data_IF_722103588262
#
_entry.id   IF_722103588262
#
_cell.length_a   1.000
_cell.length_b   1.000
_cell.length_c   1.000
_cell.angle_alpha   90.00
_cell.angle_beta   90.00
_cell.angle_gamma   90.00
#
_symmetry.space_group_name_H-M   'P 1'
#
loop_
_entity.id
_entity.type
_entity.pdbx_description
1 polymer ?
#
# COMPACT_ATOMS: atom_id res chain seq x y z
N UNK A 1 -23.84 19.20 -9.57
CA UNK A 1 -22.87 18.20 -9.58
C UNK A 1 -22.22 17.61 -11.08
N UNK A 2 -20.69 18.12 -11.08
CA UNK A 2 -19.89 17.96 -12.00
C UNK A 2 -19.98 16.58 -12.12
N UNK A 3 -19.81 16.27 -13.77
CA UNK A 3 -19.58 14.58 -13.85
C UNK A 3 -18.54 14.41 -15.27
N UNK A 4 -17.45 13.51 -15.15
CA UNK A 4 -15.92 13.77 -15.51
C UNK A 4 -16.16 12.32 -16.17
N UNK A 5 -16.13 11.87 -17.61
CA UNK A 5 -15.54 10.71 -18.16
C UNK A 5 -14.53 10.17 -18.33
N UNK A 6 -14.47 9.04 -17.26
CA UNK A 6 -13.22 8.12 -17.40
C UNK A 6 -13.27 6.74 -18.22
N UNK A 7 -12.21 5.90 -18.17
CA UNK A 7 -12.44 4.90 -18.82
C UNK A 7 -12.22 3.46 -18.23
N UNK A 8 -12.55 3.02 -17.76
CA UNK A 8 -12.08 1.82 -16.63
C UNK A 8 -11.61 0.10 -17.76
N UNK A 9 -10.24 0.20 -17.07
CA UNK A 9 -10.17 -0.97 -18.24
C UNK A 9 -10.44 -2.69 -17.41
N UNK A 10 -9.85 -3.70 -18.01
CA UNK A 10 -10.43 -4.93 -17.27
C UNK A 10 -9.40 -5.49 -16.10
N UNK A 11 -8.22 -5.04 -15.91
CA UNK A 11 -7.48 -5.33 -14.87
C UNK A 11 -8.21 -4.47 -13.89
N UNK A 12 -8.75 -3.82 -13.58
CA UNK A 12 -9.50 -2.21 -13.26
C UNK A 12 -8.53 -1.17 -12.37
N UNK A 13 -8.14 -0.65 -13.36
CA UNK A 13 -7.36 0.63 -13.94
C UNK A 13 -8.30 1.26 -14.44
N UNK A 14 -8.84 2.16 -13.77
CA UNK A 14 -9.48 3.38 -14.01
C UNK A 14 -8.24 4.74 -15.07
N UNK A 15 -8.77 5.40 -16.09
CA UNK A 15 -7.82 5.91 -16.83
C UNK A 15 -8.57 7.52 -16.75
N UNK A 16 -7.13 8.49 -16.03
CA UNK A 16 -7.76 9.89 -16.10
C UNK A 16 -7.24 10.47 -17.57
N UNK A 17 -8.21 11.09 -18.35
CA UNK A 17 -7.71 11.45 -19.78
C UNK A 17 -6.51 13.16 -18.85
N UNK A 18 -5.99 13.47 -20.13
CA UNK A 18 -5.21 14.07 -19.56
C UNK A 18 -5.53 15.74 -19.27
N UNK A 19 -6.84 15.86 -20.02
CA UNK A 19 -7.71 17.32 -18.97
C UNK A 19 -7.87 16.91 -17.66
N UNK A 20 -8.80 15.56 -17.69
CA UNK A 20 -8.73 14.99 -16.32
C UNK A 20 -7.68 14.88 -14.93
N UNK A 21 -6.75 14.53 -16.03
CA UNK A 21 -5.16 15.33 -14.91
C UNK A 21 -4.40 16.09 -14.72
N UNK A 22 -4.92 17.23 -15.22
CA UNK A 22 -4.86 18.70 -15.52
C UNK A 22 -5.98 18.92 -14.30
N UNK A 23 -6.96 18.96 -14.49
CA UNK A 23 -8.15 19.49 -13.57
C UNK A 23 -7.81 18.79 -12.21
N UNK A 24 -7.34 17.66 -12.44
CA UNK A 24 -7.29 16.65 -10.80
C UNK A 24 -6.07 17.59 -10.27
N UNK A 25 -4.92 18.31 -10.89
CA UNK A 25 -3.72 18.21 -10.66
C UNK A 25 -3.32 16.89 -10.23
N UNK A 26 -2.99 16.39 -11.11
CA UNK A 26 -2.68 14.65 -10.91
C UNK A 26 -0.93 14.46 -11.20
N UNK A 27 -0.32 15.84 -11.92
CA UNK A 27 0.89 15.60 -12.21
C UNK A 27 2.01 15.76 -10.68
N UNK A 28 1.09 17.06 -9.86
CA UNK A 28 1.47 17.56 -8.51
C UNK A 28 0.88 16.80 -7.31
N UNK A 29 0.38 15.90 -7.64
CA UNK A 29 -0.35 14.84 -6.75
C UNK A 29 -0.55 13.32 -6.66
N UNK A 30 0.94 12.81 -7.35
CA UNK A 30 1.09 11.55 -7.56
C UNK A 30 0.63 10.18 -7.08
N UNK A 31 -0.11 10.72 -5.18
CA UNK A 31 -0.67 9.43 -5.00
C UNK A 31 -2.04 9.73 -5.34
N UNK A 32 -2.85 8.92 -4.04
CA UNK A 32 -3.89 9.01 -3.70
C UNK A 32 -4.09 8.17 -2.57
N UNK A 33 -5.26 8.53 -1.42
CA UNK A 33 -5.79 7.99 -0.19
C UNK A 33 -6.80 7.29 -1.09
N UNK A 34 -7.27 6.37 -1.17
CA UNK A 34 -8.61 5.57 -1.34
C UNK A 34 -9.26 4.88 -0.31
N UNK A 35 -10.79 5.51 -0.81
CA UNK A 35 -11.91 5.39 0.52
C UNK A 35 -12.97 4.72 -0.40
N UNK A 36 -13.40 4.09 0.98
CA UNK A 36 -14.49 3.01 0.44
C UNK A 36 -15.66 2.79 1.28
N UNK A 37 -16.63 3.43 0.85
CA UNK A 37 -18.04 3.36 1.56
C UNK A 37 -19.40 1.55 0.95
N UNK A 38 -18.80 0.83 1.83
CA UNK A 38 -19.09 -0.24 1.55
C UNK A 38 -21.00 -0.41 0.91
N UNK A 39 -21.24 0.24 2.35
CA UNK A 39 -23.16 0.67 2.29
C UNK A 39 -23.66 1.11 0.90
N UNK A 40 -22.71 2.21 0.97
CA UNK A 40 -22.44 3.02 -0.71
C UNK A 40 -22.68 2.33 -2.28
N UNK A 41 -21.55 1.49 -1.75
CA UNK A 41 -21.09 0.89 -3.21
C UNK A 41 -20.19 2.42 -3.95
N UNK A 42 -19.07 3.12 -2.98
CA UNK A 42 -18.82 3.97 -3.79
C UNK A 42 -16.94 3.60 -3.17
N UNK A 43 -16.50 4.39 -3.99
CA UNK A 43 -15.09 4.57 -4.06
C UNK A 43 -15.09 6.43 -4.18
N UNK A 44 -14.16 6.66 -2.94
CA UNK A 44 -13.30 8.18 -3.12
C UNK A 44 -11.91 8.30 -3.51
N UNK A 45 -11.40 8.82 -4.27
CA UNK A 45 -10.42 9.03 -4.60
C UNK A 45 -9.67 10.27 -4.09
N UNK A 46 -8.59 10.47 -3.13
CA UNK A 46 -7.96 11.89 -2.94
C UNK A 46 -6.74 11.84 -3.26
N UNK A 47 -6.46 12.42 -4.36
CA UNK A 47 -5.25 12.68 -4.71
C UNK A 47 -4.32 13.42 -3.60
N UNK A 48 -2.66 13.17 -3.50
CA UNK A 48 -2.22 13.73 -2.41
C UNK A 48 -0.52 13.62 -3.09
N UNK A 49 0.11 14.62 -3.22
CA UNK A 49 1.76 14.55 -3.11
C UNK A 49 2.74 13.68 -1.91
N UNK A 50 2.02 13.84 -0.85
CA UNK A 50 2.23 12.86 0.60
C UNK A 50 2.24 11.52 -0.07
N UNK A 51 3.17 10.52 -0.02
CA UNK A 51 3.22 9.26 0.13
C UNK A 51 3.46 8.54 1.32
N UNK A 52 2.21 7.58 1.52
CA UNK A 52 1.88 6.77 2.96
C UNK A 52 1.71 5.34 2.36
N UNK A 53 1.55 4.67 3.61
CA UNK A 53 1.81 3.23 3.63
C UNK A 53 0.90 2.94 3.24
N UNK A 54 -0.56 3.59 2.83
CA UNK A 54 -1.83 3.31 2.03
C UNK A 54 -1.88 3.49 0.62
N UNK A 55 -1.15 4.21 0.47
CA UNK A 55 -1.61 5.11 -0.65
C UNK A 55 -0.95 4.40 -2.21
N UNK A 56 -1.73 4.70 -3.06
CA UNK A 56 -1.77 4.34 -4.39
C UNK A 56 -1.18 5.20 -5.40
N UNK A 57 -0.62 4.55 -6.42
CA UNK A 57 0.16 5.37 -7.35
C UNK A 57 -0.52 5.86 -8.17
N UNK A 58 -1.08 7.20 -9.09
CA UNK A 58 -1.14 7.32 -10.45
C UNK A 58 -0.07 7.34 -11.49
N UNK A 59 -0.16 5.85 -11.72
CA UNK A 59 0.87 5.37 -12.74
C UNK A 59 0.63 6.28 -14.60
N UNK A 60 1.53 6.36 -14.45
CA UNK A 60 2.02 8.18 -15.94
C UNK A 60 1.51 6.58 -17.15
N UNK A 61 1.15 6.97 -18.16
CA UNK A 61 1.27 6.13 -19.19
C UNK A 61 0.33 7.11 -20.41
N UNK A 62 1.64 7.32 -21.55
CA UNK A 62 1.13 7.82 -22.92
C UNK A 62 0.21 9.36 -22.67
N UNK A 63 1.02 9.98 -21.77
CA UNK A 63 0.10 11.67 -21.60
C UNK A 63 -1.13 11.38 -20.85
N UNK A 64 -1.19 10.06 -20.50
CA UNK A 64 -2.82 10.11 -19.16
C UNK A 64 -2.62 9.36 -18.30
N UNK A 65 -3.06 9.75 -16.97
CA UNK A 65 -3.00 8.71 -15.61
C UNK A 65 -3.59 7.65 -15.34
N UNK A 66 -3.17 6.15 -14.83
CA UNK A 66 -3.92 5.23 -14.60
C UNK A 66 -3.88 5.06 -12.70
N UNK A 67 -4.65 4.82 -12.19
CA UNK A 67 -4.90 4.03 -10.97
C UNK A 67 -5.51 2.95 -10.80
N UNK A 68 -4.75 2.09 -9.92
CA UNK A 68 -5.45 0.73 -9.62
C UNK A 68 -6.46 0.58 -8.84
N UNK A 69 -7.39 0.49 -9.11
CA UNK A 69 -8.86 0.29 -8.22
C UNK A 69 -9.55 -0.80 -8.09
N UNK A 70 -8.98 -2.39 -8.59
CA UNK A 70 -9.35 -3.42 -8.26
C UNK A 70 -9.60 -4.14 -6.93
N UNK A 71 -9.11 -3.64 -6.17
CA UNK A 71 -9.00 -3.89 -4.57
C UNK A 71 -10.21 -3.01 -3.97
N UNK A 72 -10.14 -2.02 -4.37
CA UNK A 72 -11.66 -1.10 -3.72
C UNK A 72 -13.02 -1.08 -4.52
N UNK A 73 -13.06 -2.36 -5.70
CA UNK A 73 -14.30 -2.53 -6.69
C UNK A 73 -14.36 -3.53 -5.83
N UNK A 74 -13.90 -4.73 -5.68
CA UNK A 74 -14.09 -5.82 -4.65
C UNK A 74 -15.06 -5.60 -3.73
N UNK A 75 -13.61 -4.69 -2.55
CA UNK A 75 -14.44 -4.46 -1.29
C UNK A 75 -15.60 -3.83 -1.56
N UNK A 76 -16.31 -3.09 -2.07
CA UNK A 76 -17.90 -2.09 -2.62
C UNK A 76 -18.43 -3.02 -3.37
N UNK A 77 -18.33 -4.22 -4.05
CA UNK A 77 -19.60 -5.38 -4.79
C UNK A 77 -19.19 -4.44 -6.08
N UNK A 78 -18.13 -3.73 -6.66
CA UNK A 78 -18.47 -3.82 -7.62
C UNK A 78 -17.85 -4.31 -9.72
N UNK A 79 -18.21 -4.73 -10.12
CA UNK A 79 -18.23 -6.03 -11.31
C UNK A 79 -16.88 -5.17 -11.78
N UNK A 80 -15.74 -5.59 -12.04
CA UNK A 80 -14.64 -4.91 -13.10
C UNK A 80 -14.80 -5.59 -14.69
N UNK A 81 -15.08 -4.46 -15.03
CA UNK A 81 -15.53 -4.50 -16.95
C UNK A 81 -14.48 -2.99 -17.57
N UNK A 82 -14.64 -3.37 -18.84
CA UNK A 82 -13.90 -2.71 -19.21
C UNK A 82 -14.87 -1.77 -19.58
N UNK A 83 -14.91 -0.19 -20.17
CA UNK A 83 -15.67 0.71 -20.30
C UNK A 83 -15.90 2.05 -19.85
N UNK A 84 -17.16 2.94 -20.24
CA UNK A 84 -16.92 4.14 -19.69
C UNK A 84 -17.31 4.50 -18.08
N UNK A 85 -16.27 5.14 -17.09
CA UNK A 85 -16.59 5.44 -16.07
C UNK A 85 -16.87 6.67 -15.98
N UNK A 86 -17.85 7.39 -14.73
CA UNK A 86 -18.46 8.40 -14.35
C UNK A 86 -17.92 8.43 -13.16
N UNK A 87 -17.07 9.17 -13.30
CA UNK A 87 -16.56 9.98 -11.46
C UNK A 87 -17.37 11.52 -11.66
N UNK A 88 -17.24 11.61 -9.97
CA UNK A 88 -17.74 12.77 -9.94
C UNK A 88 -17.02 13.63 -8.57
N UNK A 89 -17.10 14.78 -8.49
CA UNK A 89 -16.38 15.61 -7.42
C UNK A 89 -17.46 15.79 -6.18
N UNK A 90 -16.76 15.64 -4.67
CA UNK A 90 -17.33 16.23 -4.22
C UNK A 90 -16.22 16.88 -2.42
N UNK A 91 -16.30 17.94 -2.64
CA UNK A 91 -14.80 18.70 -2.23
C UNK A 91 -13.79 18.18 -2.73
N UNK A 92 -12.56 17.50 -2.11
CA UNK A 92 -11.41 17.40 -2.39
C UNK A 92 -11.47 15.66 -3.10
N UNK A 93 -12.50 14.94 -2.69
CA UNK A 93 -13.04 13.44 -3.33
C UNK A 93 -13.16 13.82 -4.93
N UNK A 94 -12.63 12.50 -5.90
CA UNK A 94 -13.36 11.78 -7.04
C UNK A 94 -13.69 11.03 -6.57
N UNK A 95 -15.09 10.37 -6.26
CA UNK A 95 -15.62 9.26 -6.47
C UNK A 95 -16.15 8.79 -7.64
N UNK A 96 -15.87 7.35 -7.65
CA UNK A 96 -16.32 6.73 -8.32
C UNK A 96 -17.49 5.87 -7.68
N UNK A 97 -18.79 5.84 -8.35
CA UNK A 97 -20.14 4.86 -7.61
C UNK A 97 -20.60 3.95 -8.83
N UNK A 98 -21.35 3.26 -8.14
CA UNK A 98 -21.77 2.13 -9.05
C UNK A 98 -23.52 3.28 -9.33
N UNK A 99 -24.03 3.13 -10.52
CA UNK A 99 -25.43 3.95 -10.78
C UNK A 99 -26.11 3.53 -9.77
N UNK A 100 -27.08 4.30 -9.33
CA UNK A 100 -27.78 4.28 -8.21
C UNK A 100 -27.56 4.42 -7.22
N UNK A 101 -26.29 4.37 -7.05
CA UNK A 101 -25.38 4.32 -5.61
C UNK A 101 -25.95 5.22 -4.68
N UNK A 102 -26.65 5.28 -3.51
CA UNK A 102 -27.06 6.07 -2.47
C UNK A 102 -25.69 6.90 -1.41
N UNK A 103 -25.57 7.74 -1.08
CA UNK A 103 -24.75 8.63 0.12
C UNK A 103 -24.94 8.05 1.72
N UNK A 104 -24.66 6.78 1.48
CA UNK A 104 -25.43 5.98 3.17
C UNK A 104 -24.51 5.59 4.06
N UNK A 105 -23.28 5.82 3.19
CA UNK A 105 -22.49 4.63 4.05
C UNK A 105 -20.93 5.55 5.11
N UNK A 106 -20.33 5.22 5.81
CA UNK A 106 -18.85 5.74 6.48
C UNK A 106 -17.92 5.53 5.38
N UNK A 107 -16.80 6.32 5.02
CA UNK A 107 -15.74 6.27 4.42
C UNK A 107 -14.31 5.40 4.89
N UNK A 108 -14.03 4.31 4.76
CA UNK A 108 -12.86 4.10 5.58
C UNK A 108 -11.86 3.66 4.37
N UNK A 109 -10.69 4.26 4.90
CA UNK A 109 -9.37 4.15 3.86
C UNK A 109 -9.19 2.94 3.94
N UNK A 110 -8.70 2.27 2.53
CA UNK A 110 -8.55 0.94 1.91
C UNK A 110 -7.06 1.11 1.87
N UNK A 111 -6.27 0.36 2.25
CA UNK A 111 -4.49 0.34 2.14
C UNK A 111 -4.48 -0.56 0.90
N UNK A 112 -3.13 0.29 -0.22
CA UNK A 112 -3.04 -0.38 -0.83
C UNK A 112 -2.07 -1.05 -0.52
N UNK A 113 -1.96 -2.57 -1.31
CA UNK A 113 -1.11 -3.93 -0.89
C UNK A 113 -0.02 -4.16 -1.84
N UNK A 114 -0.03 -3.10 -3.22
CA UNK A 114 1.61 -2.90 -3.90
C UNK A 114 2.01 -1.27 -3.33
N UNK A 115 2.63 -1.31 -2.46
CA UNK A 115 2.80 0.32 -1.43
C UNK A 115 3.71 0.98 -2.94
N UNK A 116 3.66 1.88 -3.00
CA UNK A 116 4.10 2.90 -4.35
C UNK A 116 5.56 3.13 -3.46
N UNK A 117 6.76 2.29 -3.87
CA UNK A 117 7.96 2.94 -4.00
C UNK A 117 8.37 2.73 -2.53
N UNK A 118 7.96 2.38 -1.29
CA UNK A 118 8.45 1.95 -0.17
C UNK A 118 8.85 0.81 0.25
N UNK A 119 9.98 0.54 0.75
CA UNK A 119 10.42 -0.60 1.42
C UNK A 119 9.02 -0.81 2.15
N UNK A 120 8.39 -2.19 2.40
CA UNK A 120 7.70 -2.37 3.40
C UNK A 120 8.01 -3.99 3.65
N UNK A 121 7.27 -4.29 5.05
CA UNK A 121 7.94 -5.47 5.57
C UNK A 121 6.00 -5.99 5.89
N UNK A 122 6.01 -7.43 5.80
CA UNK A 122 5.02 -7.81 6.28
C UNK A 122 4.93 -8.62 7.42
N UNK A 123 4.24 -8.77 8.61
CA UNK A 123 4.28 -9.51 9.53
C UNK A 123 2.99 -10.45 9.39
N UNK A 124 3.14 -11.86 9.75
CA UNK A 124 1.95 -12.73 9.37
C UNK A 124 1.65 -12.91 11.25
N UNK A 125 0.40 -13.55 11.12
CA UNK A 125 -0.06 -14.09 12.97
C UNK A 125 1.15 -15.19 13.14
N UNK A 126 1.75 -15.87 12.43
CA UNK A 126 3.00 -16.69 12.79
C UNK A 126 4.05 -16.31 13.36
N UNK A 127 3.98 -14.82 13.26
CA UNK A 127 5.78 -14.16 13.98
C UNK A 127 6.14 -14.04 12.66
N UNK A 128 6.04 -14.66 11.46
CA UNK A 128 7.01 -14.41 9.86
C UNK A 128 7.08 -12.90 9.44
N UNK A 129 8.20 -12.47 9.49
CA UNK A 129 8.80 -11.37 8.58
C UNK A 129 8.83 -11.41 7.19
N UNK A 130 7.97 -10.88 6.10
CA UNK A 130 8.16 -10.55 4.82
C UNK A 130 8.56 -9.43 4.34
N UNK A 131 9.86 -9.96 3.46
CA UNK A 131 10.31 -8.19 2.80
C UNK A 131 10.03 -8.35 1.93
N UNK A 132 9.64 -7.30 1.03
CA UNK A 132 9.38 -6.89 0.16
C UNK A 132 10.55 -6.85 -0.92
N UNK A 133 10.38 -6.95 -2.61
CA UNK A 133 11.36 -6.64 -3.25
C UNK A 133 12.87 -5.09 -3.37
N UNK A 134 11.84 -4.63 -2.40
CA UNK A 134 12.70 -3.15 -2.40
C UNK A 134 13.88 -3.02 -1.26
N UNK A 135 13.16 -4.04 -0.27
CA UNK A 135 13.82 -4.30 1.11
C UNK A 135 15.37 -4.90 0.57
N UNK A 136 14.44 -6.35 -0.09
CA UNK A 136 15.76 -7.59 -0.56
C UNK A 136 16.92 -6.39 -1.41
N UNK A 137 16.35 -5.85 -2.38
CA UNK A 137 17.33 -4.83 -3.19
C UNK A 137 18.28 -4.10 -2.14
N UNK A 138 17.73 -3.13 -1.65
CA UNK A 138 18.27 -2.47 -0.78
C UNK A 138 18.95 -2.97 0.48
N UNK A 139 18.70 -3.85 0.88
CA UNK A 139 19.82 -4.63 2.06
C UNK A 139 20.70 -5.73 1.32
N UNK A 140 20.39 -5.81 0.18
CA UNK A 140 21.36 -7.28 -0.97
C UNK A 140 21.10 -8.18 0.39
N UNK A 141 20.28 -8.62 0.35
CA UNK A 141 19.86 -9.67 1.57
C UNK A 141 20.59 -11.36 0.91
N UNK A 142 20.92 -11.23 0.18
CA UNK A 142 21.79 -12.13 -0.69
C UNK A 142 22.99 -12.37 -0.56
N UNK A 143 23.49 -10.91 0.32
CA UNK A 143 25.22 -10.71 0.60
C UNK A 143 25.05 -10.02 2.12
N UNK A 144 24.22 -10.40 2.94
CA UNK A 144 23.78 -10.06 4.09
C UNK A 144 22.77 -11.18 4.42
N UNK A 145 22.89 -12.41 4.10
CA UNK A 145 21.83 -13.34 4.78
C UNK A 145 21.39 -13.76 6.22
N UNK A 146 22.12 -12.65 7.05
CA UNK A 146 21.78 -12.89 8.35
C UNK A 146 21.20 -11.75 9.01
N UNK A 147 20.63 -11.57 10.48
CA UNK A 147 20.09 -10.10 10.82
C UNK A 147 20.03 -10.22 12.46
N UNK A 148 20.59 -9.19 12.91
CA UNK A 148 20.59 -9.00 14.32
C UNK A 148 19.07 -7.96 15.01
N UNK A 149 17.83 -8.75 15.79
CA UNK A 149 17.10 -7.57 16.12
C UNK A 149 17.26 -7.07 17.22
N UNK A 150 16.94 -5.87 17.69
CA UNK A 150 16.68 -5.11 18.39
C UNK A 150 15.60 -4.42 18.90
N UNK A 151 14.68 -4.76 19.69
CA UNK A 151 13.69 -3.55 19.94
C UNK A 151 13.76 -2.43 21.25
N UNK A 152 13.21 -1.31 20.42
CA UNK A 152 12.91 -0.37 22.21
C UNK A 152 11.74 -0.01 22.22
N UNK A 153 11.47 -0.58 23.50
CA UNK A 153 10.25 -0.65 24.12
C UNK A 153 9.37 0.54 24.22
N UNK A 154 10.46 2.25 24.67
CA UNK A 154 9.92 3.41 24.71
C UNK A 154 9.22 3.28 23.24
N UNK A 155 9.72 3.45 22.33
CA UNK A 155 9.61 4.13 20.97
C UNK A 155 8.38 3.06 20.26
N UNK A 156 8.24 1.84 20.60
CA UNK A 156 8.00 0.69 20.05
C UNK A 156 8.60 0.03 18.43
N UNK A 157 10.04 0.38 18.58
CA UNK A 157 10.63 0.91 17.47
C UNK A 157 11.85 -0.51 16.97
N UNK A 158 11.31 -1.14 16.05
CA UNK A 158 12.59 -2.48 15.89
C UNK A 158 13.60 -1.74 14.91
N UNK A 159 14.93 -2.17 15.42
CA UNK A 159 15.87 -2.09 14.50
C UNK A 159 16.39 -3.63 13.82
N UNK A 160 16.81 -3.34 12.59
CA UNK A 160 17.32 -4.82 12.30
C UNK A 160 18.79 -4.72 11.69
N UNK A 161 19.97 -5.11 12.21
CA UNK A 161 21.30 -4.74 11.46
C UNK A 161 21.84 -6.34 10.67
N UNK A 162 21.41 -6.16 9.40
CA UNK A 162 22.02 -7.09 8.27
C UNK A 162 23.50 -7.13 8.32
N UNK A 163 23.72 -8.51 7.87
CA UNK A 163 24.96 -8.99 7.54
C UNK A 163 25.46 -10.30 7.60
N UNK A 164 27.02 -10.75 7.58
CA UNK A 164 26.98 -12.21 7.21
C UNK A 164 27.16 -13.02 8.81
N UNK A 165 27.17 -12.26 10.08
CA UNK A 165 26.74 -12.60 11.00
C UNK A 165 25.49 -11.87 11.73
N UNK A 166 24.95 -12.73 12.52
CA UNK A 166 23.61 -12.28 13.15
C UNK A 166 23.15 -13.46 13.71
N UNK A 167 21.81 -13.12 14.29
CA UNK A 167 20.54 -14.23 15.44
C UNK A 167 19.63 -14.81 14.15
N UNK A 168 19.10 -14.24 13.67
CA UNK A 168 18.27 -14.65 12.46
C UNK A 168 18.54 -15.04 11.72
N UNK A 169 18.60 -15.68 10.91
CA UNK A 169 18.67 -16.40 9.18
C UNK A 169 17.64 -15.37 8.28
N UNK A 170 17.95 -15.32 7.58
CA UNK A 170 16.97 -14.66 6.29
C UNK A 170 17.20 -15.09 4.79
N UNK A 171 15.72 -15.87 4.78
CA UNK A 171 15.87 -16.93 3.44
C UNK A 171 15.33 -15.91 2.36
N UNK A 172 16.32 -15.73 1.56
CA UNK A 172 16.03 -14.70 0.31
C UNK A 172 15.69 -15.72 -1.23
N UNK A 173 14.69 -15.45 -1.96
CA UNK A 173 14.33 -15.69 -2.89
C UNK A 173 14.08 -14.33 -4.24
N UNK A 174 14.00 -14.72 -5.61
CA UNK A 174 13.93 -13.38 -6.33
C UNK A 174 13.00 -12.57 -5.98
N UNK A 175 11.58 -13.13 -5.37
CA UNK A 175 10.67 -12.03 -5.06
C UNK A 175 10.19 -11.29 -3.80
N UNK A 176 10.89 -11.79 -2.75
CA UNK A 176 10.62 -11.22 -1.77
C UNK A 176 12.03 -12.26 -0.26
N UNK A 177 12.05 -11.95 0.81
CA UNK A 177 12.78 -12.64 1.22
C UNK A 177 12.14 -12.90 2.57
N UNK A 178 12.05 -13.67 3.43
CA UNK A 178 11.56 -14.20 4.87
C UNK A 178 12.38 -14.62 5.96
N UNK A 179 12.15 -14.63 7.07
CA UNK A 179 12.64 -14.46 8.29
C UNK A 179 11.52 -14.72 9.65
N UNK A 180 11.80 -15.95 10.39
CA UNK A 180 11.01 -16.43 11.68
C UNK A 180 11.66 -15.59 12.46
N UNK A 181 9.86 -14.81 12.73
CA UNK A 181 11.11 -13.97 14.23
C UNK A 181 9.70 -14.45 15.20
N UNK A 182 9.19 -15.36 15.08
CA UNK A 182 7.68 -15.77 16.37
C UNK A 182 9.10 -15.80 17.60
N UNK A 183 10.04 -16.50 17.95
CA UNK A 183 10.81 -16.84 19.01
C UNK A 183 11.41 -15.18 19.52
N UNK A 184 12.10 -14.29 18.36
CA UNK A 184 12.14 -12.91 18.58
C UNK A 184 11.48 -11.53 19.09
N UNK A 185 10.07 -11.72 18.72
CA UNK A 185 8.88 -11.08 19.10
C UNK A 185 8.75 -11.60 20.93
N UNK A 186 8.23 -12.78 20.91
CA UNK A 186 8.17 -13.30 22.37
C UNK A 186 9.40 -12.53 23.10
N UNK A 187 10.53 -12.92 22.93
CA UNK A 187 11.56 -12.24 23.84
C UNK A 187 11.65 -10.73 23.97
N UNK A 188 10.93 -10.34 23.34
CA UNK A 188 10.77 -8.60 23.23
C UNK A 188 9.37 -8.53 23.45
N UNK A 189 8.86 -9.37 24.25
CA UNK A 189 7.18 -9.46 24.81
C UNK A 189 6.60 -8.31 24.04
N UNK A 190 6.30 -8.61 22.74
CA UNK A 190 5.51 -8.21 21.46
C UNK A 190 4.43 -9.22 20.82
N UNK A 191 3.14 -8.47 20.93
CA UNK A 191 2.45 -9.09 20.57
C UNK A 191 2.05 -9.83 19.03
N UNK A 192 1.73 -10.86 18.59
CA UNK A 192 1.75 -11.12 17.36
C UNK A 192 0.36 -10.81 16.78
N UNK A 193 0.55 -10.24 15.30
CA UNK A 193 -0.58 -9.40 15.02
C UNK A 193 -1.48 -10.80 14.67
N UNK A 194 -3.27 -10.57 14.88
CA UNK A 194 -4.16 -11.54 14.76
C UNK A 194 -4.72 -11.56 13.69
N UNK A 195 -4.29 -10.70 12.17
CA UNK A 195 -4.12 -10.77 10.47
C UNK A 195 -3.13 -10.63 10.24
N UNK A 196 -2.48 -10.66 9.22
CA UNK A 196 -1.97 -10.39 8.16
C UNK A 196 -1.46 -8.70 8.23
N UNK A 197 -0.47 -8.14 8.70
CA UNK A 197 -0.35 -6.59 8.88
C UNK A 197 0.90 -5.92 8.17
N UNK A 198 1.00 -5.13 7.73
CA UNK A 198 2.02 -4.37 6.86
C UNK A 198 2.76 -3.07 7.24
N UNK A 199 4.09 -3.06 7.66
CA UNK A 199 4.59 -1.96 7.73
C UNK A 199 5.53 -1.42 6.89
N UNK A 200 5.53 -0.05 6.96
CA UNK A 200 6.98 0.59 6.52
C UNK A 200 7.82 0.52 6.99
N UNK A 201 8.68 0.37 6.90
CA UNK A 201 10.45 0.63 6.73
C UNK A 201 11.15 1.49 6.35
N UNK A 202 12.29 2.17 7.11
CA UNK A 202 13.17 3.02 6.70
C UNK A 202 14.60 2.51 6.71
N UNK A 203 15.45 2.43 5.89
CA UNK A 203 16.45 1.44 5.40
C UNK A 203 17.74 2.76 5.09
N UNK A 204 18.64 2.40 5.95
CA UNK A 204 20.15 3.01 5.79
C UNK A 204 21.52 2.00 5.81
N UNK A 205 21.67 1.86 4.16
CA UNK A 205 22.51 1.04 4.46
C UNK A 205 22.29 -0.58 4.97
N UNK A 206 22.73 -0.96 5.57
CA UNK A 206 22.51 -2.45 6.50
C UNK A 206 21.51 -2.39 7.44
N UNK A 207 21.18 -1.12 7.54
CA UNK A 207 20.02 -1.51 9.12
C UNK A 207 18.69 -0.92 8.52
N UNK A 208 17.84 -1.84 8.99
CA UNK A 208 16.27 -1.39 8.17
C UNK A 208 15.93 -1.46 9.67
N UNK A 209 14.88 -0.37 9.89
CA UNK A 209 14.08 0.32 11.30
C UNK A 209 12.38 0.20 11.05
N UNK A 210 11.62 -0.33 11.93
CA UNK A 210 10.25 -0.50 11.63
C UNK A 210 9.48 -0.31 13.01
N UNK A 211 8.71 0.86 12.98
CA UNK A 211 7.64 1.08 14.03
C UNK A 211 6.54 0.66 14.35
N UNK A 212 6.30 -0.46 15.28
CA UNK A 212 5.13 -1.19 15.24
C UNK A 212 3.92 -0.26 16.10
N UNK A 213 2.78 -0.03 15.56
CA UNK A 213 1.70 0.84 15.60
C UNK A 213 1.25 -0.25 16.65
#
# INVERSE_FOLDING_TARGET
>A
MESYKARLDIRGFIRFSKELAEKFKLKNTPYADVLVDKAGSRIAIVPTSKIKTSSYRFLQSNGTFLLYLRSAMNAVGMKICSGDAILTKEGDKIIFQKKGAKKTGTWNLLACRNSVGLPMISIDQRGTMILDKRCITAINTIKNPVMTPEYDAKKKTFRFTFGKKGLVNVRTIESHASMSMMGTFHSFGVQLPESHVRYSVQISGQVMTLKLE
#
